data_IF_949981506611
#
_entry.id   IF_949981506611
#
_cell.length_a   1.000
_cell.length_b   1.000
_cell.length_c   1.000
_cell.angle_alpha   90.00
_cell.angle_beta   90.00
_cell.angle_gamma   90.00
#
_symmetry.space_group_name_H-M   'P 1'
#
loop_
_entity.id
_entity.type
_entity.pdbx_description
1 polymer ?
#
# COMPACT_ATOMS: atom_id res chain seq x y z
N UNK A 1 -7.09 21.79 19.95
CA UNK A 1 -7.15 20.36 19.38
C UNK A 1 -7.25 20.56 18.10
N UNK A 2 -6.36 20.70 17.20
CA UNK A 2 -6.21 21.24 15.65
C UNK A 2 -6.39 19.44 15.33
N UNK A 3 -7.45 19.03 14.87
CA UNK A 3 -7.79 18.44 13.80
C UNK A 3 -7.36 18.24 12.49
N UNK A 4 -5.99 17.65 12.43
CA UNK A 4 -5.20 17.52 11.56
C UNK A 4 -6.05 17.27 10.51
N UNK A 5 -6.62 17.71 9.41
CA UNK A 5 -6.86 17.80 7.91
C UNK A 5 -6.32 16.43 7.35
N UNK A 6 -7.13 15.18 7.57
CA UNK A 6 -6.41 13.81 7.45
C UNK A 6 -6.17 14.08 5.01
N UNK A 7 -5.66 14.62 4.54
CA UNK A 7 -5.54 14.38 3.19
C UNK A 7 -5.37 13.20 3.08
N UNK A 8 -6.35 12.13 1.97
CA UNK A 8 -5.86 10.93 1.68
C UNK A 8 -5.96 10.85 0.32
N UNK A 9 -5.82 11.59 -0.44
CA UNK A 9 -5.09 11.89 -1.62
C UNK A 9 -4.04 10.68 -1.54
N UNK A 10 -4.01 9.42 -2.91
CA UNK A 10 -3.16 8.85 -3.24
C UNK A 10 -2.66 7.99 -2.04
N UNK A 11 -4.24 7.45 -1.19
CA UNK A 11 -4.54 6.55 -0.13
C UNK A 11 -5.42 5.61 -1.17
N UNK A 12 -4.61 4.09 -1.05
CA UNK A 12 -5.77 3.00 -1.83
C UNK A 12 -5.56 1.87 -0.45
N UNK A 13 -7.00 1.14 -0.60
CA UNK A 13 -6.72 -0.45 0.07
C UNK A 13 -7.38 -1.14 -0.82
N UNK A 14 -6.51 -2.18 -1.01
CA UNK A 14 -6.72 -3.35 -1.76
C UNK A 14 -6.47 -4.55 -0.90
N UNK A 15 -6.68 -5.61 -1.46
CA UNK A 15 -6.98 -7.14 -0.87
C UNK A 15 -6.41 -7.96 -2.04
N UNK A 16 -5.55 -9.21 -1.84
CA UNK A 16 -5.26 -9.79 -2.64
C UNK A 16 -6.17 -11.43 -2.86
N UNK A 17 -7.10 -11.04 -4.10
CA UNK A 17 -7.75 -12.39 -4.19
C UNK A 17 -6.95 -13.58 -4.70
N UNK A 18 -6.24 -13.90 -4.06
CA UNK A 18 -5.52 -15.44 -4.11
C UNK A 18 -5.74 -16.56 -3.09
N UNK A 19 -5.80 -17.30 -3.16
CA UNK A 19 -6.18 -18.78 -1.76
C UNK A 19 -4.58 -18.91 -1.43
N UNK A 20 -3.59 -18.40 -1.99
CA UNK A 20 -2.13 -18.63 -1.51
C UNK A 20 -1.88 -18.02 -0.24
N UNK A 21 -0.87 -18.27 0.37
CA UNK A 21 -0.55 -17.28 1.27
C UNK A 21 0.56 -16.18 0.51
N UNK A 22 0.05 -14.96 1.09
CA UNK A 22 1.11 -13.81 0.59
C UNK A 22 2.01 -13.59 1.16
N UNK A 23 3.25 -13.28 1.13
CA UNK A 23 4.41 -13.32 1.77
C UNK A 23 4.62 -11.69 1.34
N UNK A 24 4.48 -11.15 2.40
CA UNK A 24 4.10 -9.39 2.38
C UNK A 24 5.71 -8.61 2.21
N UNK A 25 6.57 -9.17 2.76
CA UNK A 25 7.89 -8.47 1.95
C UNK A 25 7.98 -8.79 0.90
N UNK A 26 7.51 -10.21 0.41
CA UNK A 26 8.30 -10.24 -0.97
C UNK A 26 7.14 -9.37 -2.03
N UNK A 27 5.88 -8.78 -1.66
CA UNK A 27 5.19 -8.72 -1.64
C UNK A 27 5.34 -7.09 -2.29
N UNK A 28 5.59 -6.61 -1.10
CA UNK A 28 5.92 -5.07 -0.74
C UNK A 28 7.03 -4.50 -2.06
N UNK A 29 8.41 -5.20 -1.65
CA UNK A 29 9.45 -5.40 -2.81
C UNK A 29 8.80 -5.43 -4.10
N UNK A 30 7.75 -6.14 -4.34
CA UNK A 30 7.54 -6.10 -5.68
C UNK A 30 6.73 -5.29 -6.50
N UNK A 31 5.80 -4.73 -5.46
CA UNK A 31 4.71 -3.80 -6.27
C UNK A 31 5.49 -2.58 -5.88
N UNK A 32 6.77 -2.45 -5.04
CA UNK A 32 7.49 -1.02 -5.17
C UNK A 32 8.31 -0.87 -6.41
N UNK A 33 9.12 -2.33 -6.99
CA UNK A 33 10.00 -2.20 -7.85
C UNK A 33 8.93 -1.88 -9.05
N UNK A 34 7.96 -1.74 -9.53
CA UNK A 34 6.82 -2.16 -10.73
C UNK A 34 6.44 -0.12 -10.33
N UNK A 35 6.84 0.26 -9.30
CA UNK A 35 5.90 1.66 -9.37
C UNK A 35 7.37 2.69 -9.41
N UNK A 36 8.33 2.01 -8.96
CA UNK A 36 9.37 3.04 -8.94
C UNK A 36 9.95 3.74 -9.94
N UNK A 37 9.78 4.13 -11.12
CA UNK A 37 10.21 4.45 -12.16
C UNK A 37 8.86 5.94 -12.32
N UNK A 38 7.64 5.83 -11.71
CA UNK A 38 6.99 6.60 -11.90
C UNK A 38 6.81 7.15 -10.13
N UNK A 39 7.20 6.99 -9.39
CA UNK A 39 7.18 7.71 -8.13
C UNK A 39 7.32 6.75 -7.21
N UNK A 40 7.25 6.59 -5.75
CA UNK A 40 7.38 5.83 -4.52
C UNK A 40 5.92 5.05 -4.30
N UNK A 41 5.97 4.49 -3.59
CA UNK A 41 4.83 3.64 -2.85
C UNK A 41 5.27 3.61 -1.49
N UNK A 42 4.52 3.57 -0.60
CA UNK A 42 4.48 2.48 0.84
C UNK A 42 3.11 2.05 1.05
N UNK A 43 3.61 0.72 1.39
CA UNK A 43 2.52 -0.25 1.66
C UNK A 43 2.56 -0.52 3.18
N UNK A 44 1.52 -0.48 3.61
CA UNK A 44 1.26 -1.08 5.69
C UNK A 44 0.01 -2.39 5.31
N UNK A 45 0.43 -3.03 5.96
CA UNK A 45 -0.64 -4.31 6.45
C UNK A 45 -1.75 -3.45 7.60
N UNK A 46 -3.22 -3.34 6.95
CA UNK A 46 -3.86 -2.80 7.88
C UNK A 46 -5.03 -4.09 8.85
N UNK A 47 -4.67 -5.31 8.26
CA UNK A 47 -5.18 -6.20 8.97
C UNK A 47 -6.61 -6.71 7.75
N UNK A 48 -6.59 -8.35 8.04
CA UNK A 48 -7.76 -8.56 7.38
C UNK A 48 -7.39 -8.82 5.33
N UNK A 49 -6.08 -9.52 5.72
CA UNK A 49 -5.59 -9.44 4.17
C UNK A 49 -5.63 -8.06 3.06
N UNK A 50 -5.71 -7.14 3.77
CA UNK A 50 -6.49 -5.66 3.19
C UNK A 50 -4.91 -5.14 3.87
N UNK A 51 -3.93 -4.28 2.69
CA UNK A 51 -3.07 -3.53 2.69
C UNK A 51 -3.42 -2.07 2.20
N UNK A 52 -2.87 -0.82 2.83
CA UNK A 52 -2.91 0.13 2.35
C UNK A 52 -1.46 0.17 1.44
N UNK A 53 -1.80 0.95 0.57
CA UNK A 53 -0.94 1.65 -0.57
C UNK A 53 -1.11 3.26 -0.62
N UNK A 54 -0.11 3.33 0.05
CA UNK A 54 0.41 5.09 -0.48
C UNK A 54 1.40 5.73 -1.36
N UNK A 55 0.78 6.36 -2.66
CA UNK A 55 1.42 6.62 -3.93
C UNK A 55 2.44 8.05 -3.71
N UNK A 56 3.07 7.96 -3.82
CA UNK A 56 3.84 9.40 -3.53
C UNK A 56 4.73 9.57 -5.72
N UNK A 57 4.17 11.24 -5.66
CA UNK A 57 4.44 11.28 -7.26
C UNK A 57 5.56 12.67 -7.06
#
# INVERSE_FOLDING_TARGET
MIERELSYEHYFVGTFLTSSIVNFQAMKSTLANVWHPIGGVSISDIGNERFLFRFYY
#
